data_IF_024026567201
#
_entry.id   IF_024026567201
#
_cell.length_a   1.000
_cell.length_b   1.000
_cell.length_c   1.000
_cell.angle_alpha   90.00
_cell.angle_beta   90.00
_cell.angle_gamma   90.00
#
_symmetry.space_group_name_H-M   'P 1'
#
loop_
_entity.id
_entity.type
_entity.pdbx_description
1 polymer ?
#
# COMPACT_ATOMS: atom_id res chain seq x y z
N UNK A 1 -5.08 -15.98 12.60
CA UNK A 1 -5.14 -14.62 12.87
C UNK A 1 -3.62 -14.29 12.03
N UNK A 2 -3.52 -13.53 10.85
CA UNK A 2 -2.10 -13.02 10.72
C UNK A 2 -1.76 -11.40 10.84
N UNK A 3 -0.59 -10.91 11.47
CA UNK A 3 -0.78 -9.80 11.61
C UNK A 3 0.08 -9.07 10.61
N UNK A 4 0.49 -8.33 9.66
CA UNK A 4 1.35 -8.18 8.92
C UNK A 4 1.09 -6.52 8.67
N UNK A 5 2.06 -5.86 8.58
CA UNK A 5 2.56 -4.19 8.12
C UNK A 5 1.71 -3.88 6.80
N UNK A 6 1.12 -2.38 7.29
CA UNK A 6 0.29 -2.77 5.74
C UNK A 6 1.39 -1.51 4.94
N UNK A 7 2.99 -1.87 4.76
CA UNK A 7 3.35 -1.32 3.56
C UNK A 7 3.07 -2.70 1.98
N UNK A 8 3.92 -2.06 0.89
CA UNK A 8 3.17 -3.06 -0.19
C UNK A 8 3.34 -3.85 -0.01
N UNK A 9 4.72 -4.93 0.82
CA UNK A 9 5.17 -6.04 0.76
C UNK A 9 3.72 -7.17 1.67
N UNK A 10 3.63 -5.78 3.04
CA UNK A 10 2.25 -6.78 3.81
C UNK A 10 1.20 -6.71 2.63
N UNK A 11 0.62 -5.79 2.32
CA UNK A 11 -0.80 -5.95 1.51
C UNK A 11 -0.30 -7.01 0.11
N UNK A 12 0.73 -6.81 -0.23
CA UNK A 12 0.72 -8.23 -1.32
C UNK A 12 0.51 -9.70 -0.56
N UNK A 13 1.76 -10.09 0.65
CA UNK A 13 1.19 -10.96 1.59
C UNK A 13 -0.57 -11.12 1.32
N UNK A 14 -1.19 -10.11 2.32
CA UNK A 14 -2.67 -9.99 2.39
C UNK A 14 -3.52 -10.36 1.23
N UNK A 15 -3.14 -9.84 -0.35
CA UNK A 15 -3.77 -10.42 -0.86
C UNK A 15 -3.58 -11.84 -1.09
N UNK A 16 -2.56 -12.06 -1.48
CA UNK A 16 -2.27 -13.40 -1.75
C UNK A 16 -3.21 -14.23 -0.89
N UNK A 17 -3.62 -13.82 0.57
CA UNK A 17 -3.96 -15.34 1.32
C UNK A 17 -5.56 -14.27 1.56
N UNK A 18 -6.05 -13.47 0.72
CA UNK A 18 -7.25 -13.06 0.60
C UNK A 18 -7.94 -13.95 -0.99
N UNK A 19 -6.76 -14.06 -1.59
CA UNK A 19 -7.41 -14.65 -2.51
C UNK A 19 -7.35 -16.17 -2.41
N UNK A 20 -6.94 -16.74 -1.13
CA UNK A 20 -7.39 -17.83 -0.78
C UNK A 20 -8.49 -18.27 0.27
N UNK A 21 -8.77 -16.84 0.24
CA UNK A 21 -10.50 -17.05 1.17
C UNK A 21 -10.21 -17.46 2.57
N UNK A 22 -8.70 -16.92 2.66
CA UNK A 22 -8.28 -16.48 4.47
C UNK A 22 -8.68 -15.38 5.16
N UNK A 23 -8.78 -15.27 6.15
CA UNK A 23 -9.67 -14.04 7.12
C UNK A 23 -8.13 -13.39 7.77
N UNK A 24 -7.75 -12.08 7.14
CA UNK A 24 -6.57 -11.30 7.31
C UNK A 24 -6.57 -10.15 8.11
N UNK A 25 -5.96 -9.97 9.15
CA UNK A 25 -5.94 -8.68 9.94
C UNK A 25 -4.72 -8.04 9.47
N UNK A 26 -4.75 -6.72 8.76
CA UNK A 26 -3.69 -5.79 8.83
C UNK A 26 -3.48 -4.99 10.78
N UNK A 27 -2.14 -4.94 10.71
CA UNK A 27 -1.32 -3.99 11.96
C UNK A 27 -0.59 -3.11 11.43
N UNK A 28 -1.02 -2.14 11.08
CA UNK A 28 0.24 -1.00 10.69
C UNK A 28 0.47 -0.34 12.05
N UNK A 29 1.87 0.23 12.14
CA UNK A 29 2.30 0.96 13.05
C UNK A 29 1.98 2.70 13.02
N UNK A 30 1.42 3.08 11.77
CA UNK A 30 1.00 4.02 11.85
C UNK A 30 -0.36 4.28 11.15
N UNK A 31 -0.95 5.65 11.12
CA UNK A 31 -2.65 5.52 11.16
C UNK A 31 -3.34 5.11 9.98
N UNK A 32 -2.19 4.87 9.08
CA UNK A 32 -2.95 4.46 7.57
C UNK A 32 -1.90 3.83 7.08
N UNK A 33 -2.07 2.57 6.08
CA UNK A 33 -1.47 1.82 5.30
C UNK A 33 -0.50 2.70 4.30
N UNK A 34 0.41 2.53 4.17
CA UNK A 34 1.21 3.19 3.08
C UNK A 34 3.28 2.86 3.37
N UNK A 35 3.37 2.49 4.71
CA UNK A 35 4.37 2.01 5.03
C UNK A 35 5.73 3.00 5.06
N UNK A 36 6.77 2.94 4.41
CA UNK A 36 7.78 4.02 4.20
C UNK A 36 6.90 5.51 3.91
N UNK A 37 6.01 5.03 2.71
CA UNK A 37 5.94 6.61 2.34
C UNK A 37 4.29 6.97 3.21
N UNK A 38 3.95 6.11 4.12
CA UNK A 38 3.12 7.55 5.05
C UNK A 38 4.11 8.72 6.12
N UNK A 39 4.02 9.53 5.47
CA UNK A 39 4.36 10.94 5.79
C UNK A 39 3.62 11.85 6.79
N UNK A 40 2.49 11.03 7.51
CA UNK A 40 1.99 11.93 8.62
C UNK A 40 3.29 12.95 9.55
N UNK A 41 2.59 14.04 9.59
CA UNK A 41 3.90 15.19 9.90
C UNK A 41 4.24 15.16 11.82
N UNK A 42 2.68 14.17 11.70
CA UNK A 42 2.69 13.88 13.87
C UNK A 42 3.37 12.85 14.30
N UNK A 43 4.72 12.10 13.12
CA UNK A 43 5.01 10.35 13.32
C UNK A 43 6.20 10.83 13.66
N UNK A 44 6.90 10.45 14.75
CA UNK A 44 7.96 11.15 15.43
C UNK A 44 9.06 10.26 14.69
N UNK A 45 8.86 8.95 13.80
CA UNK A 45 9.69 7.97 12.80
C UNK A 45 9.09 8.77 11.40
N UNK A 46 9.77 9.78 10.82
CA UNK A 46 9.79 10.14 9.74
C UNK A 46 9.84 9.44 8.48
N UNK A 47 8.69 9.18 7.32
CA UNK A 47 9.09 7.97 6.03
C UNK A 47 10.20 8.64 5.83
N UNK A 48 11.04 7.97 5.33
CA UNK A 48 12.28 8.07 4.82
C UNK A 48 12.44 8.06 3.25
N UNK A 49 10.87 8.57 2.33
CA UNK A 49 10.79 9.08 1.24
C UNK A 49 10.59 10.38 0.79
N UNK A 50 11.26 10.77 0.02
CA UNK A 50 10.85 12.38 -0.84
C UNK A 50 9.50 12.26 -1.60
N UNK A 51 8.93 12.98 -0.89
CA UNK A 51 7.42 13.19 -1.81
C UNK A 51 7.62 13.69 -3.09
N UNK A 52 9.03 13.87 -3.52
CA UNK A 52 8.46 14.13 -4.77
C UNK A 52 9.37 12.88 -5.86
N UNK A 53 9.73 11.67 -5.36
CA UNK A 53 10.20 10.68 -6.37
C UNK A 53 9.22 9.41 -7.30
N UNK A 54 9.27 9.65 -8.69
CA UNK A 54 8.53 8.64 -9.79
C UNK A 54 9.02 7.23 -8.75
N UNK A 55 8.42 6.22 -9.19
CA UNK A 55 9.10 4.73 -8.66
C UNK A 55 9.92 4.39 -10.12
N UNK A 56 10.89 3.58 -9.58
CA UNK A 56 12.06 3.16 -10.53
C UNK A 56 11.34 2.02 -11.39
N UNK A 57 10.04 1.63 -10.86
CA UNK A 57 9.02 0.16 -11.49
C UNK A 57 8.26 0.93 -11.83
N UNK A 58 8.02 0.14 -13.07
CA UNK A 58 6.30 0.61 -13.58
C UNK A 58 5.25 0.10 -12.61
N UNK A 59 3.91 0.63 -12.97
CA UNK A 59 2.85 0.38 -12.05
C UNK A 59 2.56 -1.03 -12.44
N UNK A 60 2.63 -1.42 -13.40
CA UNK A 60 1.79 -3.00 -13.96
C UNK A 60 2.82 -3.84 -13.24
N UNK A 61 4.04 -4.04 -12.41
CA UNK A 61 4.57 -4.59 -11.44
C UNK A 61 4.25 -4.21 -10.05
N UNK A 62 3.15 -3.40 -9.87
CA UNK A 62 2.89 -3.40 -8.93
C UNK A 62 1.30 -3.11 -8.60
N UNK A 63 0.37 -3.82 -9.49
CA UNK A 63 -0.40 -4.25 -9.78
C UNK A 63 -0.84 -5.35 -9.11
N UNK A 64 -2.48 -4.75 -7.89
CA UNK A 64 -2.30 -6.07 -7.36
C UNK A 64 -3.40 -6.91 -8.05
N UNK A 65 -3.39 -8.10 -8.16
CA UNK A 65 -4.13 -9.06 -9.35
C UNK A 65 -5.97 -8.69 -9.45
N UNK A 66 -6.44 -7.92 -8.12
CA UNK A 66 -7.91 -8.14 -7.85
C UNK A 66 -8.25 -6.56 -7.71
N UNK A 67 -6.89 -5.47 -7.54
CA UNK A 67 -7.31 -4.24 -7.81
C UNK A 67 -6.15 -3.65 -8.53
N UNK A 68 -7.40 -2.26 -9.92
CA UNK A 68 -6.71 -2.22 -10.78
C UNK A 68 -6.07 -0.28 -10.30
N UNK A 69 -5.14 0.03 -11.21
CA UNK A 69 -5.17 1.37 -11.02
C UNK A 69 -6.33 2.17 -11.65
N UNK A 70 -6.18 3.58 -10.91
CA UNK A 70 -7.09 4.14 -12.27
C UNK A 70 -6.41 4.21 -13.18
N UNK A 71 -7.40 4.63 -14.20
CA UNK A 71 -6.93 5.32 -15.63
C UNK A 71 -6.45 6.25 -15.96
N UNK A 72 -5.55 6.53 -16.49
CA UNK A 72 -4.50 7.42 -16.99
C UNK A 72 -3.63 7.69 -16.16
N UNK A 73 -3.05 6.98 -14.79
CA UNK A 73 -2.23 6.79 -14.34
C UNK A 73 -0.40 6.27 -15.06
N UNK A 74 0.09 7.43 -14.74
CA UNK A 74 1.62 7.43 -14.82
C UNK A 74 2.13 5.83 -14.95
N UNK A 75 2.68 5.67 -16.10
CA UNK A 75 3.79 4.05 -16.01
C UNK A 75 4.63 4.36 -14.46
N UNK A 76 5.26 4.95 -14.41
CA UNK A 76 5.87 5.60 -13.18
C UNK A 76 5.34 6.66 -12.41
N UNK A 77 4.80 6.28 -11.91
CA UNK A 77 3.82 7.06 -10.62
C UNK A 77 4.89 7.42 -9.74
N UNK A 78 4.25 8.78 -9.31
CA UNK A 78 4.55 9.68 -7.92
C UNK A 78 4.41 8.51 -6.73
N UNK A 79 5.27 8.42 -5.73
CA UNK A 79 5.56 8.15 -4.34
C UNK A 79 3.85 8.17 -4.11
N UNK A 80 3.65 9.52 -4.31
CA UNK A 80 1.80 10.14 -3.56
C UNK A 80 1.08 8.78 -3.96
N UNK A 81 0.91 9.13 -5.53
CA UNK A 81 -0.23 8.10 -5.83
C UNK A 81 -0.15 6.82 -5.91
N UNK A 82 0.93 6.47 -5.32
CA UNK A 82 1.18 4.55 -5.33
C UNK A 82 0.84 4.71 -3.83
N UNK A 83 1.15 5.79 -2.55
CA UNK A 83 0.33 5.50 -1.19
C UNK A 83 -1.11 5.61 -1.24
N UNK A 84 -1.76 6.26 -2.17
CA UNK A 84 -3.27 6.38 -2.85
C UNK A 84 -3.84 5.11 -2.72
N UNK A 85 -2.98 4.71 -4.19
CA UNK A 85 -3.37 2.90 -4.00
C UNK A 85 -3.59 2.43 -3.38
N UNK A 86 -2.20 2.27 -2.35
CA UNK A 86 -2.31 1.09 -1.11
C UNK A 86 -3.51 1.57 -0.12
N UNK A 87 -3.75 2.51 0.38
CA UNK A 87 -4.65 3.13 0.91
C UNK A 87 -5.92 2.56 0.28
N UNK A 88 -6.44 2.72 -0.71
CA UNK A 88 -7.62 2.24 -1.01
C UNK A 88 -7.64 0.71 -1.10
N UNK A 89 -6.68 -0.10 -1.56
CA UNK A 89 -6.77 -1.25 -1.24
C UNK A 89 -7.07 -1.78 0.08
N UNK A 90 -6.19 -1.37 0.87
CA UNK A 90 -6.64 -1.63 2.10
C UNK A 90 -7.59 -1.25 2.89
N UNK A 91 -8.39 -0.07 2.60
CA UNK A 91 -9.82 0.35 2.88
C UNK A 91 -10.92 -0.52 2.27
N UNK A 92 -10.77 -1.01 1.19
CA UNK A 92 -11.71 -1.80 0.67
C UNK A 92 -11.71 -3.25 0.98
N UNK A 93 -10.37 -3.96 1.35
CA UNK A 93 -9.90 -5.44 1.55
C UNK A 93 -10.12 -5.64 2.83
N UNK A 94 -9.09 -4.68 4.01
CA UNK A 94 -9.30 -5.24 5.23
C UNK A 94 -10.40 -4.36 6.09
N UNK A 95 -10.97 -5.74 7.01
CA UNK A 95 -11.69 -5.02 7.76
C UNK A 95 -11.04 -5.16 9.71
N UNK A 96 -11.25 -4.10 10.19
CA UNK A 96 -10.58 -4.16 11.44
C UNK A 96 -10.97 -5.19 12.90
#
# INVERSE_FOLDING_TARGET
MAGIGGGLAGLAVANYLLAKGLKVTLFESKNAAGGVQNTDQTDHRPGLVCNYRETNVPQSLMTFSDFQWPEGTSLFSKNITVKQYMQQYANQHMRE
#
